data_IF_930233796092
#
_entry.id   IF_930233796092
#
_cell.length_a   1.000
_cell.length_b   1.000
_cell.length_c   1.000
_cell.angle_alpha   90.00
_cell.angle_beta   90.00
_cell.angle_gamma   90.00
#
_symmetry.space_group_name_H-M   'P 1'
#
loop_
_entity.id
_entity.type
_entity.pdbx_description
1 polymer ?
#
# COMPACT_ATOMS: atom_id res chain seq x y z
N UNK A 1 -20.96 -3.88 -12.68
CA UNK A 1 -19.95 -2.35 -12.77
C UNK A 1 -19.35 -2.11 -13.74
N UNK A 2 -18.91 -1.30 -14.62
CA UNK A 2 -17.63 -1.15 -15.29
C UNK A 2 -16.59 -0.31 -14.52
N UNK A 3 -15.14 -0.75 -14.87
CA UNK A 3 -14.35 -0.01 -13.89
C UNK A 3 -14.02 1.46 -14.42
N UNK A 4 -14.43 1.88 -15.99
CA UNK A 4 -13.78 2.43 -16.90
C UNK A 4 -14.95 3.90 -16.17
N UNK A 5 -15.80 4.01 -15.65
CA UNK A 5 -17.04 4.53 -15.03
C UNK A 5 -16.36 5.45 -13.80
N UNK A 6 -15.59 4.55 -13.07
CA UNK A 6 -14.70 5.09 -11.91
C UNK A 6 -13.32 5.11 -11.92
N UNK A 7 -12.94 5.03 -12.94
CA UNK A 7 -11.31 4.71 -13.36
C UNK A 7 -11.44 5.29 -14.65
N UNK A 8 -11.40 6.27 -14.94
CA UNK A 8 -11.53 6.91 -16.82
C UNK A 8 -9.79 6.52 -17.09
N UNK A 9 -9.41 5.04 -17.28
CA UNK A 9 -8.22 5.11 -17.81
C UNK A 9 -7.99 5.10 -19.08
N UNK A 10 -7.82 5.86 -20.01
CA UNK A 10 -6.98 5.87 -21.28
C UNK A 10 -6.19 5.24 -21.65
N UNK A 11 -4.97 4.74 -20.23
CA UNK A 11 -4.24 4.16 -20.10
C UNK A 11 -4.04 3.41 -18.89
N UNK A 12 -3.59 2.27 -18.93
CA UNK A 12 -3.59 1.69 -17.15
C UNK A 12 -2.25 1.64 -16.48
N UNK A 13 -1.27 2.00 -17.73
CA UNK A 13 0.17 1.97 -16.94
C UNK A 13 0.21 2.55 -16.00
N UNK A 14 -0.72 3.85 -15.47
CA UNK A 14 0.16 4.67 -14.69
C UNK A 14 -0.58 3.90 -12.84
N UNK A 15 -1.80 3.16 -12.98
CA UNK A 15 -1.93 2.35 -12.02
C UNK A 15 -1.85 1.54 -11.70
N UNK A 16 -0.78 0.59 -12.59
CA UNK A 16 -0.52 -0.17 -12.76
C UNK A 16 1.18 -0.38 -12.34
N UNK A 17 1.74 0.74 -12.49
CA UNK A 17 3.15 0.81 -11.44
C UNK A 17 3.20 1.65 -10.13
N UNK A 18 2.05 2.25 -10.04
CA UNK A 18 1.23 2.47 -8.32
C UNK A 18 1.29 1.70 -7.52
N UNK A 19 0.28 0.51 -8.44
CA UNK A 19 -0.12 -0.47 -7.56
C UNK A 19 1.00 -1.50 -7.45
N UNK A 20 1.79 -1.90 -8.48
CA UNK A 20 3.19 -2.82 -7.72
C UNK A 20 4.55 -2.13 -7.23
N UNK A 21 4.17 -1.32 -6.87
CA UNK A 21 5.32 -0.18 -6.27
C UNK A 21 5.34 -0.22 -5.14
N UNK A 22 4.31 0.07 -4.35
CA UNK A 22 3.30 0.11 -3.27
C UNK A 22 3.17 -1.54 -2.53
N UNK A 23 2.96 -2.29 -3.53
CA UNK A 23 3.15 -3.84 -3.55
C UNK A 23 4.30 -4.59 -2.97
N UNK A 24 5.14 -4.05 -3.25
CA UNK A 24 7.06 -4.72 -3.11
C UNK A 24 6.92 -3.83 -1.80
N UNK A 25 6.64 -2.66 -1.42
CA UNK A 25 6.88 -1.94 -0.34
C UNK A 25 6.07 -2.76 0.91
N UNK A 26 4.69 -3.24 0.71
CA UNK A 26 4.15 -3.64 1.42
C UNK A 26 5.07 -5.23 1.37
N UNK A 27 5.11 -5.95 1.08
CA UNK A 27 5.83 -7.01 0.27
C UNK A 27 6.76 -7.19 1.48
N UNK A 28 8.10 -6.04 1.11
CA UNK A 28 9.41 -6.30 1.63
C UNK A 28 9.18 -6.32 3.30
N UNK A 29 8.40 -5.16 3.78
CA UNK A 29 7.65 -5.48 4.95
C UNK A 29 7.36 -6.64 5.09
N UNK A 30 6.07 -7.15 4.95
CA UNK A 30 5.97 -8.50 5.14
C UNK A 30 6.58 -9.56 5.78
N UNK A 31 7.75 -9.39 4.86
CA UNK A 31 8.61 -11.10 4.49
C UNK A 31 9.80 -10.34 6.20
N UNK A 32 10.06 -9.19 5.85
CA UNK A 32 10.98 -8.49 7.00
C UNK A 32 10.74 -9.13 8.44
N UNK A 33 9.05 -8.65 8.75
CA UNK A 33 8.67 -9.07 10.07
C UNK A 33 8.15 -10.14 10.28
N UNK A 34 8.11 -11.17 9.03
CA UNK A 34 8.15 -12.49 9.28
C UNK A 34 9.48 -13.36 9.25
N UNK A 35 10.44 -12.91 9.27
CA UNK A 35 12.07 -13.14 9.44
C UNK A 35 12.75 -13.42 8.52
N UNK A 36 11.55 -13.47 7.32
CA UNK A 36 12.59 -13.82 6.08
C UNK A 36 13.45 -13.16 5.56
N UNK A 37 15.31 -13.08 5.63
CA UNK A 37 16.46 -11.73 5.33
C UNK A 37 15.86 -11.06 6.51
N UNK A 38 15.38 -11.38 7.34
CA UNK A 38 15.96 -10.01 8.46
C UNK A 38 16.76 -9.89 9.21
N UNK A 39 17.39 -11.03 9.20
CA UNK A 39 19.25 -11.03 9.99
C UNK A 39 20.08 -10.65 8.85
N UNK A 40 21.27 -9.47 9.66
CA UNK A 40 22.31 -8.79 9.14
C UNK A 40 23.12 -9.91 8.91
N UNK A 41 23.43 -10.14 7.43
CA UNK A 41 25.23 -10.29 7.30
C UNK A 41 26.14 -10.24 8.48
N UNK A 42 27.10 -10.76 8.71
CA UNK A 42 28.26 -10.89 9.37
C UNK A 42 29.28 -9.53 8.97
N UNK A 43 28.94 -8.32 9.16
CA UNK A 43 30.11 -7.08 9.20
C UNK A 43 28.79 -6.33 8.07
N UNK A 44 27.22 -6.74 7.78
CA UNK A 44 26.15 -6.14 7.19
C UNK A 44 25.66 -5.04 7.78
N UNK A 45 25.14 -4.16 6.81
CA UNK A 45 23.89 -3.05 7.06
C UNK A 45 22.69 -4.37 7.75
N UNK A 46 22.22 -3.47 8.46
CA UNK A 46 20.88 -4.26 9.32
C UNK A 46 19.73 -4.08 8.05
N UNK A 47 19.39 -5.05 7.69
CA UNK A 47 18.52 -5.23 5.98
C UNK A 47 16.91 -4.24 6.33
N UNK A 48 16.68 -4.33 7.02
CA UNK A 48 15.52 -2.60 7.49
C UNK A 48 16.06 -1.96 6.69
N UNK A 49 17.36 -1.73 7.11
CA UNK A 49 17.68 -0.15 5.61
C UNK A 49 17.76 -0.62 4.20
N UNK A 50 17.94 -1.60 3.61
CA UNK A 50 17.36 -2.14 2.70
C UNK A 50 15.40 -2.20 2.11
N UNK A 51 15.14 -3.01 3.01
CA UNK A 51 13.36 -2.31 3.34
C UNK A 51 12.54 -1.22 3.39
N UNK A 52 13.87 -0.26 4.11
CA UNK A 52 13.39 1.29 4.07
C UNK A 52 13.58 1.87 2.97
N UNK A 53 15.10 1.54 2.12
CA UNK A 53 14.97 1.86 0.65
C UNK A 53 13.99 1.54 -0.64
N UNK A 54 13.77 0.34 -0.36
CA UNK A 54 12.30 -0.20 -1.26
C UNK A 54 11.11 0.92 -0.52
N UNK A 55 10.78 0.92 0.67
CA UNK A 55 9.35 1.51 0.90
C UNK A 55 9.70 3.29 0.55
N UNK A 56 10.94 3.42 0.49
CA UNK A 56 11.17 5.04 0.22
C UNK A 56 10.94 5.36 -1.34
N UNK A 57 11.68 4.40 -2.57
CA UNK A 57 11.48 4.41 -3.64
C UNK A 57 9.85 3.91 -3.99
N UNK A 58 9.35 3.43 -3.63
CA UNK A 58 8.21 2.79 -4.08
C UNK A 58 7.00 3.87 -3.68
N UNK A 59 6.95 4.62 -1.99
CA UNK A 59 6.34 5.58 -1.70
C UNK A 59 6.52 7.07 -2.74
N UNK A 60 8.06 6.90 -3.37
CA UNK A 60 7.89 8.45 -4.22
C UNK A 60 7.55 8.46 -5.79
N UNK A 61 7.87 6.79 -6.04
CA UNK A 61 7.48 6.89 -7.22
C UNK A 61 6.04 6.57 -7.30
N UNK A 62 4.86 5.82 -6.65
CA UNK A 62 3.91 6.07 -6.23
C UNK A 62 3.11 7.50 -6.10
N UNK A 63 3.77 8.08 -5.12
CA UNK A 63 3.34 9.80 -5.22
C UNK A 63 3.39 10.81 -6.72
N UNK A 64 4.67 10.27 -7.63
CA UNK A 64 4.81 11.10 -8.62
C UNK A 64 3.80 10.44 -9.51
N UNK A 65 3.38 9.15 -9.93
CA UNK A 65 2.49 8.39 -10.74
C UNK A 65 1.07 8.82 -10.17
N UNK A 66 0.75 9.27 -9.34
CA UNK A 66 -0.47 10.13 -8.43
C UNK A 66 -0.72 11.39 -9.13
N UNK A 67 0.31 11.81 -9.29
CA UNK A 67 0.94 13.76 -9.61
C UNK A 67 0.36 13.85 -10.71
N UNK A 68 1.28 12.73 -11.78
CA UNK A 68 1.04 12.53 -13.25
C UNK A 68 -0.56 12.20 -13.98
N UNK A 69 -1.33 11.67 -12.51
CA UNK A 69 -2.65 11.28 -12.97
C UNK A 69 -4.06 12.53 -13.05
N UNK A 70 -3.19 13.30 -12.07
CA UNK A 70 -4.12 14.49 -11.26
C UNK A 70 -4.00 15.77 -12.63
N UNK A 71 -2.62 15.75 -12.99
CA UNK A 71 -2.92 16.80 -14.22
C UNK A 71 -2.95 16.39 -15.80
N UNK A 72 -3.11 15.05 -15.65
CA UNK A 72 -3.72 14.30 -17.33
C UNK A 72 -4.89 14.89 -17.46
N UNK A 73 -5.68 15.42 -16.55
CA UNK A 73 -7.64 15.34 -16.82
C UNK A 73 -7.74 14.18 -16.26
N UNK A 74 -9.01 14.10 -16.04
CA UNK A 74 -10.12 13.13 -15.86
C UNK A 74 -10.91 13.60 -13.80
N UNK A 75 -11.55 12.24 -14.03
CA UNK A 75 -12.11 12.41 -12.50
C UNK A 75 -11.71 12.08 -11.64
N UNK A 76 -10.06 11.66 -11.15
CA UNK A 76 -9.10 11.00 -10.45
C UNK A 76 -8.91 11.52 -9.17
N UNK A 77 -9.73 12.81 -8.75
CA UNK A 77 -9.69 13.71 -7.38
C UNK A 77 -9.25 12.32 -5.86
N UNK A 78 -10.75 11.81 -5.95
CA UNK A 78 -10.79 10.57 -5.19
C UNK A 78 -9.95 9.85 -4.60
N UNK A 79 -9.22 9.15 -6.07
CA UNK A 79 -8.24 7.79 -6.33
C UNK A 79 -6.68 8.55 -5.52
N UNK A 80 -6.96 10.03 -6.09
CA UNK A 80 -5.32 10.92 -6.15
C UNK A 80 -4.88 10.91 -4.60
N UNK A 81 -6.15 11.26 -3.97
CA UNK A 81 -6.51 11.49 -2.43
C UNK A 81 -5.79 10.55 -1.77
N UNK A 82 -6.71 9.30 -2.14
CA UNK A 82 -6.16 7.90 -1.31
C UNK A 82 -5.00 7.60 -1.44
N UNK A 83 -4.39 7.59 -2.42
CA UNK A 83 -3.04 7.14 -3.35
C UNK A 83 -2.12 7.62 -2.83
N UNK A 84 -2.44 9.34 -2.84
CA UNK A 84 -1.26 9.96 -2.00
C UNK A 84 -1.03 10.17 -0.53
N UNK A 85 -2.69 9.28 0.07
CA UNK A 85 -1.94 9.15 1.99
C UNK A 85 -0.80 8.14 1.91
N UNK A 86 -1.62 6.55 1.09
CA UNK A 86 -0.66 5.60 0.88
C UNK A 86 0.88 5.47 0.74
N UNK A 87 1.30 6.47 -0.78
CA UNK A 87 1.82 7.15 -0.82
C UNK A 87 3.40 7.93 0.03
N UNK A 88 2.50 9.08 0.59
CA UNK A 88 3.25 9.84 1.95
C UNK A 88 3.78 8.84 2.80
N UNK A 89 2.69 7.62 3.27
CA UNK A 89 3.32 7.21 4.40
C UNK A 89 4.08 6.34 4.23
N UNK A 90 4.49 5.46 2.97
CA UNK A 90 5.44 4.56 2.62
C UNK A 90 6.61 5.62 2.42
N UNK A 91 6.79 6.96 1.79
CA UNK A 91 7.90 7.58 2.27
C UNK A 91 8.43 8.18 3.70
N UNK A 92 7.83 8.08 4.60
CA UNK A 92 8.37 8.07 5.96
C UNK A 92 8.63 7.14 6.12
N UNK A 93 7.99 6.07 5.91
CA UNK A 93 8.22 4.80 6.93
C UNK A 93 9.83 3.85 6.64
N UNK A 94 10.02 4.56 5.33
CA UNK A 94 10.90 4.29 4.28
C UNK A 94 12.14 5.06 5.27
N UNK A 95 12.08 6.59 5.07
CA UNK A 95 12.35 7.50 5.38
C UNK A 95 13.38 7.22 7.34
N UNK A 96 12.24 6.66 8.47
CA UNK A 96 12.25 6.16 9.27
C UNK A 96 13.10 4.88 9.37
N UNK A 97 13.13 3.74 8.40
CA UNK A 97 13.30 3.04 8.73
C UNK A 97 15.22 2.80 8.07
N UNK A 98 15.28 3.77 6.80
CA UNK A 98 16.67 3.90 6.66
C UNK A 98 17.74 4.45 7.61
N UNK A 99 17.38 5.59 9.05
CA UNK A 99 17.83 5.70 9.38
C UNK A 99 17.90 5.39 10.91
N UNK A 100 16.91 4.31 10.82
CA UNK A 100 16.44 3.70 12.28
C UNK A 100 15.71 4.28 13.54
N UNK A 101 14.92 5.47 12.89
CA UNK A 101 14.14 6.58 13.71
C UNK A 101 13.19 5.59 14.72
N UNK A 102 12.90 6.48 15.29
CA UNK A 102 11.48 6.45 16.09
C UNK A 102 10.21 5.78 15.23
N UNK A 103 9.66 4.78 15.24
CA UNK A 103 8.29 4.12 14.51
C UNK A 103 7.48 4.75 14.85
N UNK A 104 7.25 5.22 16.55
CA UNK A 104 5.73 5.89 17.07
C UNK A 104 5.18 6.73 16.10
N UNK A 105 5.58 8.06 15.67
CA UNK A 105 5.42 8.54 15.22
C UNK A 105 4.79 8.29 13.80
N UNK A 106 5.22 7.32 12.79
CA UNK A 106 4.51 6.54 11.77
C UNK A 106 3.70 5.92 12.39
N UNK A 107 3.53 5.24 13.26
CA UNK A 107 2.10 4.43 13.84
C UNK A 107 1.11 5.30 14.42
N UNK A 108 1.39 6.59 14.63
CA UNK A 108 0.42 7.41 14.96
C UNK A 108 -0.15 7.59 13.96
N UNK A 109 0.20 7.99 12.75
CA UNK A 109 -0.11 8.44 11.11
C UNK A 109 -1.05 7.05 10.50
N UNK A 110 -0.41 5.95 10.92
CA UNK A 110 -1.10 4.71 10.39
C UNK A 110 -2.44 5.09 10.90
N UNK A 111 -3.27 5.12 11.97
CA UNK A 111 -4.62 5.18 12.87
C UNK A 111 -5.51 6.16 11.94
N UNK A 112 -4.90 7.81 11.60
CA UNK A 112 -6.12 8.50 10.85
C UNK A 112 -5.62 7.93 9.71
N UNK A 113 -4.84 7.26 8.81
CA UNK A 113 -4.97 6.53 7.38
C UNK A 113 -6.91 5.04 7.39
N UNK A 114 -5.95 4.72 8.52
CA UNK A 114 -6.54 3.55 8.58
C UNK A 114 -8.19 3.83 8.58
N UNK A 115 -8.61 4.99 9.17
CA UNK A 115 -9.94 5.43 9.33
C UNK A 115 -10.59 5.99 7.58
N UNK A 116 -9.69 6.83 7.20
CA UNK A 116 -9.50 7.66 6.13
C UNK A 116 -9.86 6.37 4.90
N UNK A 117 -9.46 5.52 4.96
CA UNK A 117 -9.73 4.47 3.89
C UNK A 117 -11.35 3.88 3.86
N UNK A 118 -12.17 3.88 5.08
CA UNK A 118 -13.28 3.72 4.98
C UNK A 118 -14.53 4.46 4.05
N UNK A 119 -14.57 5.75 4.14
CA UNK A 119 -15.58 6.47 3.57
C UNK A 119 -15.47 5.94 1.92
N UNK A 120 -14.06 5.44 1.48
CA UNK A 120 -13.93 4.94 0.08
C UNK A 120 -14.65 3.68 0.17
N UNK A 121 -15.26 2.94 0.58
CA UNK A 121 -16.27 2.08 0.67
C UNK A 121 -17.30 2.48 -0.19
N UNK A 122 -18.14 3.83 0.04
CA UNK A 122 -19.13 4.36 -0.41
C UNK A 122 -18.70 4.70 -2.56
N UNK A 123 -17.46 5.24 -2.25
CA UNK A 123 -17.00 5.71 -3.76
C UNK A 123 -16.55 4.24 -4.84
N UNK A 124 -16.27 3.17 -4.35
CA UNK A 124 -16.32 1.90 -4.98
C UNK A 124 -17.51 0.98 -5.04
N UNK A 125 -18.38 1.89 -4.43
CA UNK A 125 -20.03 0.71 -4.55
C UNK A 125 -19.81 0.07 -6.17
N UNK A 126 -20.84 -1.22 -5.48
CA UNK A 126 -20.17 -2.17 -6.95
C UNK A 126 -19.23 -2.56 -7.38
N UNK A 127 -18.08 -2.36 -7.04
CA UNK A 127 -17.01 -2.81 -6.87
C UNK A 127 -16.36 -3.40 -5.92
N UNK A 128 -16.43 -4.71 -6.03
CA UNK A 128 -15.92 -5.68 -4.62
C UNK A 128 -15.23 -5.87 -4.35
N UNK A 129 -13.92 -5.85 -5.46
CA UNK A 129 -12.40 -5.97 -5.03
C UNK A 129 -11.78 -4.74 -4.77
N UNK A 130 -12.82 -3.55 -4.95
CA UNK A 130 -11.67 -2.49 -4.59
C UNK A 130 -12.31 -1.95 -3.12
N UNK A 131 -13.65 -2.13 -2.87
CA UNK A 131 -14.21 -2.21 -1.29
C UNK A 131 -13.55 -3.41 -0.68
N UNK A 132 -13.02 -4.22 -0.76
CA UNK A 132 -12.68 -5.28 -0.05
C UNK A 132 -10.89 -4.46 0.52
N UNK A 133 -10.34 -4.30 -0.84
CA UNK A 133 -9.03 -3.61 -0.38
C UNK A 133 -9.09 -2.10 0.54
N UNK A 134 -10.20 -1.32 0.28
CA UNK A 134 -10.32 -0.64 1.42
C UNK A 134 -10.22 -1.30 3.15
N UNK A 135 -11.20 -2.54 3.17
CA UNK A 135 -10.97 -3.12 4.69
C UNK A 135 -9.88 -3.29 4.82
N UNK A 136 -9.11 -4.04 3.82
CA UNK A 136 -7.86 -4.97 3.80
C UNK A 136 -6.72 -3.48 4.65
N UNK A 137 -6.84 -2.50 3.64
CA UNK A 137 -5.90 -1.18 4.42
C UNK A 137 -6.15 -0.62 5.87
N UNK A 138 -7.63 -0.65 5.66
CA UNK A 138 -7.71 -0.39 7.47
C UNK A 138 -7.42 -1.39 8.64
N UNK A 139 -7.50 -2.72 8.37
CA UNK A 139 -6.28 -3.87 9.11
C UNK A 139 -5.15 -3.17 8.98
N UNK A 140 -4.60 -3.14 8.23
CA UNK A 140 -3.01 -3.20 7.88
C UNK A 140 -2.64 -2.36 8.52
N UNK A 141 -3.13 -0.43 8.36
CA UNK A 141 -2.93 0.16 9.82
C UNK A 141 -2.96 0.28 10.65
N UNK A 142 -4.17 -0.10 10.90
CA UNK A 142 -4.75 -0.10 12.61
C UNK A 142 -3.30 -1.18 13.43
N UNK A 143 -3.38 -2.35 12.53
CA UNK A 143 -2.13 -3.67 12.74
C UNK A 143 -0.83 -2.92 12.84
N UNK A 144 -0.19 -2.16 12.41
CA UNK A 144 1.12 -1.39 12.21
C UNK A 144 0.80 -0.64 13.34
N UNK A 145 -0.04 0.31 13.95
CA UNK A 145 -0.30 0.79 15.02
C UNK A 145 0.05 -0.17 16.20
N UNK A 146 -1.06 -0.99 16.36
CA UNK A 146 -1.17 -2.12 17.46
C UNK A 146 0.63 -2.54 17.18
N UNK A 147 0.86 -3.38 16.50
CA UNK A 147 2.72 -3.96 16.87
C UNK A 147 3.83 -3.17 17.10
N UNK A 148 3.74 -1.63 16.87
CA UNK A 148 4.88 -0.74 17.24
C UNK A 148 3.98 -0.12 18.75
N UNK A 149 2.49 -0.25 19.27
CA UNK A 149 2.98 -0.29 20.17
C UNK A 149 2.71 -1.60 21.48
N UNK A 150 3.34 -2.65 21.18
CA UNK A 150 3.30 -4.00 21.64
C UNK A 150 1.82 -4.46 21.36
N UNK A 151 0.73 -4.67 21.08
CA UNK A 151 -0.36 -4.97 21.28
C UNK A 151 -1.00 -6.70 20.20
N UNK A 152 0.09 -6.28 19.02
CA UNK A 152 0.13 -7.08 18.05
C UNK A 152 1.79 -7.82 17.97
N UNK A 153 1.80 -8.98 17.49
CA UNK A 153 3.02 -9.94 17.21
C UNK A 153 3.38 -9.35 16.15
N UNK A 154 5.00 -8.85 15.75
CA UNK A 154 5.71 -8.68 14.27
C UNK A 154 5.29 -9.53 14.03
N UNK A 155 5.34 -11.15 13.84
CA UNK A 155 4.90 -11.68 12.66
C UNK A 155 3.15 -11.77 12.53
N UNK A 156 2.36 -11.51 13.16
CA UNK A 156 0.62 -11.39 12.56
C UNK A 156 1.15 -10.43 12.09
N UNK A 157 1.50 -8.91 12.12
CA UNK A 157 1.68 -7.69 11.07
C UNK A 157 2.04 -8.40 9.75
N UNK A 158 3.73 -9.09 9.87
CA UNK A 158 3.79 -9.99 8.53
C UNK A 158 3.29 -10.69 7.75
N UNK A 159 1.83 -11.30 8.19
CA UNK A 159 1.59 -12.25 7.52
C UNK A 159 0.33 -11.16 7.27
N UNK A 160 -0.27 -10.23 7.85
CA UNK A 160 -0.91 -8.71 7.39
C UNK A 160 -0.92 -8.33 6.16
N UNK A 161 0.70 -7.78 6.08
CA UNK A 161 1.19 -7.22 4.87
C UNK A 161 1.33 -8.13 3.76
N UNK A 162 1.77 -9.60 3.95
CA UNK A 162 2.03 -10.36 2.96
C UNK A 162 0.25 -9.97 1.94
N UNK A 163 -0.50 -10.42 2.89
CA UNK A 163 -2.01 -10.85 2.56
C UNK A 163 -1.84 -9.55 1.74
N UNK A 164 -1.65 -8.18 2.73
CA UNK A 164 -1.99 -6.69 1.20
C UNK A 164 -1.48 -7.38 0.27
N UNK A 165 -0.27 -7.35 0.34
CA UNK A 165 0.61 -7.15 -0.69
C UNK A 165 -0.22 -7.43 -2.07
N UNK A 166 -0.64 -9.12 -1.64
CA UNK A 166 -1.14 -9.96 -2.80
C UNK A 166 -2.38 -9.39 -3.28
N UNK A 167 -3.66 -9.24 -2.14
CA UNK A 167 -4.61 -9.06 -2.09
C UNK A 167 -4.99 -7.27 -2.83
N UNK A 168 -4.03 -6.63 -2.68
CA UNK A 168 -4.34 -5.18 -2.93
C UNK A 168 -3.64 -4.60 -3.97
N UNK A 169 -2.64 -5.37 -4.32
CA UNK A 169 -1.64 -4.93 -5.76
C UNK A 169 -1.40 -5.75 -6.09
N UNK A 170 -0.91 -6.94 -6.39
CA UNK A 170 -0.57 -7.60 -6.99
C UNK A 170 -1.35 -8.63 -8.11
N UNK A 171 -2.82 -8.79 -7.20
CA UNK A 171 -3.91 -9.45 -7.77
C UNK A 171 -4.89 -7.83 -9.10
N UNK A 172 -4.75 -6.76 -8.67
CA UNK A 172 -5.12 -5.41 -8.62
C UNK A 172 -4.44 -5.02 -10.18
N UNK A 173 -3.11 -5.13 -9.93
CA UNK A 173 -2.21 -5.03 -11.13
C UNK A 173 -2.41 -6.31 -12.31
N UNK A 174 -2.59 -7.52 -12.26
CA UNK A 174 -2.41 -8.34 -12.81
C UNK A 174 -3.80 -8.42 -13.43
N UNK A 175 -5.18 -7.97 -13.10
CA UNK A 175 -6.55 -8.28 -13.47
C UNK A 175 -6.29 -7.10 -14.48
N UNK A 176 -5.73 -5.51 -13.92
CA UNK A 176 -5.94 -4.12 -14.92
C UNK A 176 -4.52 -4.59 -15.85
N UNK A 177 -3.45 -5.30 -15.94
CA UNK A 177 -2.72 -5.37 -17.44
C UNK A 177 -3.35 -6.31 -17.89
N UNK A 178 -4.23 -7.57 -17.48
CA UNK A 178 -4.25 -8.14 -18.53
C UNK A 178 -6.01 -7.79 -19.24
N UNK A 179 -6.47 -6.98 -18.41
CA UNK A 179 -7.99 -6.58 -18.76
C UNK A 179 -9.17 -7.66 -18.39
N UNK A 180 -8.83 -8.23 -17.18
CA UNK A 180 -9.41 -9.35 -16.82
C UNK A 180 -10.91 -8.73 -15.86
N UNK A 181 -11.72 -9.30 -16.56
CA UNK A 181 -12.89 -8.77 -15.87
C UNK A 181 -13.44 -9.64 -14.34
N UNK A 182 -13.28 -8.68 -13.26
CA UNK A 182 -13.61 -9.13 -11.67
C UNK A 182 -15.15 -9.35 -11.30
N UNK A 183 -15.73 -9.33 -12.03
CA UNK A 183 -17.30 -8.77 -11.81
C UNK A 183 -17.62 -10.75 -11.29
N UNK A 184 -17.05 -11.47 -10.71
CA UNK A 184 -16.94 -12.56 -10.26
C UNK A 184 -19.04 -12.67 -9.91
N UNK A 185 -19.47 -12.50 -10.08
CA UNK A 185 -21.33 -12.72 -9.58
C UNK A 185 -21.02 -13.47 -8.72
N UNK A 186 -21.09 -12.98 -7.30
CA UNK A 186 -21.83 -13.79 -5.63
C UNK A 186 -22.43 -13.12 -5.32
#
# INVERSE_FOLDING_TARGET
>A
MDLTTHLPLENPLPLTVLTMCLGLAAWANGLFFLGYGAEPAEGGAHPLKTVGWISLVGGVTAFGTVFYLLVSGGNFVAVAGLASLYALFFIVLGAVEIHGLDLKPVANISIPIAVLSLPFLIFFDGLWLFQTVMVVWTVAFAAIAATVYGRLPANVLGWILVVTAIWTFFLPAVVISLGIDLNLGF
#
